data_IF_990986159218
#
_entry.id   IF_990986159218
#
_cell.length_a   1.000
_cell.length_b   1.000
_cell.length_c   1.000
_cell.angle_alpha   90.00
_cell.angle_beta   90.00
_cell.angle_gamma   90.00
#
_symmetry.space_group_name_H-M   'P 1'
#
loop_
_entity.id
_entity.type
_entity.pdbx_description
1 polymer ?
#
# COMPACT_ATOMS: atom_id res chain seq x y z
N UNK A 1 10.58 -6.47 19.57
CA UNK A 1 9.99 -5.84 18.43
C UNK A 1 10.89 -5.17 17.71
N UNK A 2 11.74 -5.78 16.21
CA UNK A 2 12.44 -4.38 15.80
C UNK A 2 11.83 -2.83 15.38
N UNK A 3 12.37 -2.05 15.36
CA UNK A 3 11.93 -1.01 15.21
C UNK A 3 11.29 -0.43 13.75
N UNK A 4 10.21 0.05 13.95
CA UNK A 4 9.77 0.05 12.17
C UNK A 4 10.63 0.84 11.80
N UNK A 5 10.87 0.66 10.06
CA UNK A 5 11.81 0.40 9.31
C UNK A 5 11.41 2.07 8.64
N UNK A 6 12.35 2.80 8.70
CA UNK A 6 11.91 4.94 8.02
C UNK A 6 11.78 4.54 6.70
N UNK A 7 10.84 5.07 6.29
CA UNK A 7 10.38 5.25 4.57
C UNK A 7 10.11 6.68 4.45
N UNK A 8 10.76 7.04 3.38
CA UNK A 8 10.74 8.41 3.43
C UNK A 8 9.79 8.70 2.75
N UNK A 9 8.85 9.81 2.49
CA UNK A 9 7.90 10.41 1.55
C UNK A 9 8.38 10.98 0.65
N UNK A 10 8.02 10.82 -0.73
CA UNK A 10 8.50 11.99 -1.82
C UNK A 10 8.62 13.12 -1.19
N UNK A 11 6.91 13.78 -0.98
CA UNK A 11 7.64 15.61 -0.12
C UNK A 11 8.20 15.61 0.94
N UNK A 12 8.89 14.68 1.69
CA UNK A 12 9.60 14.81 2.31
C UNK A 12 11.32 14.64 2.09
N UNK A 13 11.18 13.73 0.58
CA UNK A 13 12.49 13.85 -0.19
C UNK A 13 12.60 14.97 -0.75
N UNK A 14 11.93 15.75 -0.88
CA UNK A 14 12.79 17.18 -1.37
C UNK A 14 12.72 18.10 0.01
N UNK A 15 12.22 18.36 0.54
CA UNK A 15 12.82 18.64 2.12
C UNK A 15 14.24 18.41 2.21
N UNK A 16 14.43 16.95 2.53
CA UNK A 16 15.82 16.91 3.31
C UNK A 16 17.08 16.42 2.19
N UNK A 17 16.31 16.44 1.14
CA UNK A 17 17.36 16.00 -0.32
C UNK A 17 16.95 16.54 -1.76
N UNK A 18 18.17 16.94 -2.67
CA UNK A 18 18.59 17.34 -3.84
C UNK A 18 18.85 15.53 -4.37
N UNK A 19 17.99 14.83 -3.37
CA UNK A 19 18.63 13.08 -4.27
C UNK A 19 17.92 12.59 -5.41
N UNK A 20 16.60 13.91 -5.92
CA UNK A 20 15.70 13.26 -7.14
C UNK A 20 16.89 13.09 -8.40
N UNK A 21 17.68 13.89 -8.48
CA UNK A 21 18.73 13.58 -9.37
C UNK A 21 19.45 12.64 -9.22
N UNK A 22 20.05 12.47 -8.13
CA UNK A 22 20.82 11.35 -7.91
C UNK A 22 20.50 9.94 -7.72
N UNK A 23 19.09 9.50 -7.42
CA UNK A 23 18.04 8.69 -7.48
C UNK A 23 18.29 7.87 -8.73
N UNK A 24 18.09 8.47 -10.14
CA UNK A 24 18.15 8.19 -11.39
C UNK A 24 19.41 7.18 -11.62
N UNK A 25 20.16 7.88 -10.58
CA UNK A 25 22.00 7.33 -10.89
C UNK A 25 23.02 6.59 -10.17
N UNK A 26 21.48 6.06 -9.60
CA UNK A 26 21.81 4.70 -8.44
C UNK A 26 20.89 3.40 -8.82
N UNK A 27 21.81 1.86 -8.43
CA UNK A 27 21.01 0.95 -8.64
C UNK A 27 19.85 0.93 -7.52
N UNK A 28 18.60 1.01 -8.21
CA UNK A 28 17.58 0.83 -6.93
C UNK A 28 16.98 -0.16 -7.46
N UNK A 29 16.17 -0.60 -6.33
CA UNK A 29 15.04 -1.90 -6.68
C UNK A 29 14.01 -1.46 -6.05
N UNK A 30 13.28 -1.90 -6.69
CA UNK A 30 11.36 -1.98 -6.17
C UNK A 30 11.04 -2.97 -5.56
N UNK A 31 10.49 -2.72 -4.20
CA UNK A 31 9.92 -3.77 -3.08
C UNK A 31 8.75 -3.31 -3.23
N UNK A 32 7.53 -4.25 -2.59
CA UNK A 32 6.26 -4.49 -2.52
C UNK A 32 5.89 -4.62 -1.32
N UNK A 33 5.55 -3.60 -0.15
CA UNK A 33 4.42 -4.43 1.07
C UNK A 33 3.20 -4.80 0.63
N UNK A 34 2.30 -5.72 1.21
CA UNK A 34 1.08 -5.73 1.27
C UNK A 34 0.73 -5.67 2.20
N UNK A 35 -0.02 -4.04 3.36
CA UNK A 35 -0.89 -4.26 3.60
C UNK A 35 -2.83 -4.59 4.31
N UNK A 36 -3.31 -4.47 5.22
CA UNK A 36 -4.44 -4.62 4.80
C UNK A 36 -5.02 -3.28 5.52
N UNK A 37 -5.76 -2.33 4.37
CA UNK A 37 -6.49 -1.60 5.62
C UNK A 37 -8.25 -1.77 5.96
N UNK A 38 -7.96 -1.93 7.38
CA UNK A 38 -9.44 -2.33 7.83
C UNK A 38 -10.47 -1.26 8.83
N UNK A 39 -11.22 -0.97 8.24
CA UNK A 39 -12.48 -0.31 9.02
C UNK A 39 -13.44 -1.01 9.57
N UNK A 40 -14.12 -0.32 10.67
CA UNK A 40 -15.05 -1.23 11.28
C UNK A 40 -16.54 -0.37 11.28
N UNK A 41 -17.11 -1.04 10.68
CA UNK A 41 -18.87 -0.21 10.46
C UNK A 41 -19.84 -1.13 11.16
N UNK A 42 -20.28 -1.17 12.11
CA UNK A 42 -21.21 -1.75 11.98
C UNK A 42 -21.49 -3.10 12.62
N UNK A 43 -20.18 -3.33 13.74
CA UNK A 43 -19.97 -4.79 14.23
C UNK A 43 -19.32 -5.60 13.14
N UNK A 44 -19.19 -4.75 11.92
CA UNK A 44 -18.27 -5.52 10.84
C UNK A 44 -16.76 -5.42 10.31
N UNK A 45 -15.90 -6.20 10.56
CA UNK A 45 -13.96 -5.50 10.25
C UNK A 45 -14.25 -5.54 9.13
N UNK A 46 -14.15 -4.57 8.04
CA UNK A 46 -14.06 -4.82 6.31
C UNK A 46 -12.59 -4.41 6.29
N UNK A 47 -11.58 -5.69 5.82
CA UNK A 47 -10.43 -5.41 5.64
C UNK A 47 -10.04 -5.50 4.02
N UNK A 48 -9.33 -4.00 3.66
CA UNK A 48 -9.01 -4.33 2.23
C UNK A 48 -7.61 -4.22 1.85
N UNK A 49 -7.22 -4.88 1.06
CA UNK A 49 -5.72 -5.03 0.52
C UNK A 49 -4.90 -3.89 0.34
N UNK A 50 -3.80 -3.15 0.82
CA UNK A 50 -3.77 -1.82 0.21
C UNK A 50 -1.93 -2.18 -0.01
N UNK A 51 -0.82 -2.12 -1.30
CA UNK A 51 -0.49 -2.11 -1.54
C UNK A 51 0.47 -1.05 -1.28
N UNK A 52 1.82 -1.36 -0.60
CA UNK A 52 2.43 0.70 -1.05
C UNK A 52 3.61 -0.43 -1.96
N UNK A 53 4.51 0.60 -2.11
CA UNK A 53 5.49 0.51 -3.11
C UNK A 53 6.76 1.32 -2.68
N UNK A 54 7.96 1.08 -2.35
CA UNK A 54 8.87 1.61 -2.24
C UNK A 54 10.24 1.30 -3.33
N UNK A 55 10.98 2.45 -3.33
CA UNK A 55 12.21 2.27 -4.34
C UNK A 55 13.10 1.97 -3.26
N UNK A 56 14.33 0.86 -3.28
CA UNK A 56 15.19 0.37 -2.48
C UNK A 56 16.07 1.16 -2.94
N UNK A 57 17.27 2.16 -2.65
CA UNK A 57 18.23 2.18 -3.31
C UNK A 57 19.49 2.65 -2.51
N UNK A 58 20.49 2.14 -3.37
CA UNK A 58 21.97 1.95 -2.56
C UNK A 58 22.84 3.48 -2.36
N UNK A 59 22.99 4.35 -1.43
CA UNK A 59 23.61 4.94 -1.13
C UNK A 59 24.97 4.70 -1.36
N UNK A 60 25.69 5.70 -2.67
CA UNK A 60 27.23 5.66 -3.05
C UNK A 60 28.10 6.10 -1.68
N UNK A 61 27.57 6.88 -0.75
CA UNK A 61 28.54 7.42 0.07
C UNK A 61 28.35 7.21 1.30
N UNK A 62 27.57 5.69 1.58
CA UNK A 62 27.58 4.99 3.03
C UNK A 62 27.21 3.76 3.07
N UNK A 63 27.16 3.00 4.32
CA UNK A 63 26.73 1.61 4.24
C UNK A 63 24.97 1.67 4.44
N UNK A 64 24.77 3.19 3.82
CA UNK A 64 23.03 3.04 4.22
C UNK A 64 22.02 2.68 2.83
N UNK A 65 21.06 2.13 3.12
CA UNK A 65 19.83 1.88 2.29
C UNK A 65 18.52 2.63 2.37
N UNK A 66 18.55 3.84 1.24
CA UNK A 66 17.51 4.77 1.57
C UNK A 66 16.49 4.03 0.66
N UNK A 67 15.15 4.03 1.70
CA UNK A 67 13.74 4.10 1.08
C UNK A 67 12.93 4.56 0.70
N UNK A 68 12.72 5.18 -0.37
CA UNK A 68 11.31 6.11 -0.64
C UNK A 68 10.07 4.99 -1.29
N UNK A 69 9.25 6.34 -0.69
CA UNK A 69 7.71 5.67 -0.62
C UNK A 69 7.17 6.31 -2.43
N UNK A 70 6.68 4.91 -3.35
CA UNK A 70 6.19 5.33 -4.30
C UNK A 70 4.93 5.02 -4.96
N UNK A 71 4.53 4.44 -3.71
CA UNK A 71 3.07 4.26 -4.20
C UNK A 71 2.03 5.74 -4.24
N UNK A 72 1.13 5.29 -5.74
CA UNK A 72 0.41 6.28 -6.37
C UNK A 72 -0.88 5.99 -6.40
N UNK A 73 -2.08 7.02 -6.56
CA UNK A 73 -3.25 7.17 -6.80
C UNK A 73 -3.58 5.24 -7.72
N UNK A 74 -2.42 5.28 -8.66
CA UNK A 74 -2.80 4.21 -9.78
C UNK A 74 -2.16 2.43 -9.39
N UNK A 75 -1.12 2.85 -8.19
CA UNK A 75 -0.61 1.34 -7.35
C UNK A 75 -1.56 0.41 -7.20
N UNK A 76 -2.81 0.75 -6.77
CA UNK A 76 -3.85 0.13 -6.09
C UNK A 76 -5.02 0.49 -6.85
N UNK A 77 -5.53 0.87 -8.65
CA UNK A 77 -6.46 1.18 -8.83
C UNK A 77 -6.93 -0.17 -9.86
N UNK A 78 -6.20 -1.17 -9.65
CA UNK A 78 -6.51 -2.39 -10.11
C UNK A 78 -7.39 -3.29 -8.70
N UNK A 79 -7.64 -2.75 -7.97
CA UNK A 79 -8.22 -3.45 -7.16
C UNK A 79 -9.48 -3.97 -7.23
N UNK A 80 -9.57 -5.01 -8.49
CA UNK A 80 -10.34 -5.89 -9.17
C UNK A 80 -10.69 -6.48 -7.92
N UNK A 81 -10.03 -7.22 -7.14
CA UNK A 81 -10.48 -8.33 -5.79
C UNK A 81 -11.10 -7.49 -4.95
N UNK A 82 -10.81 -6.15 -4.48
CA UNK A 82 -11.84 -4.97 -3.74
C UNK A 82 -13.26 -5.25 -3.87
N UNK A 83 -13.29 -4.87 -5.70
CA UNK A 83 -14.81 -5.13 -5.98
C UNK A 83 -15.24 -6.31 -6.03
N UNK A 84 -14.51 -7.38 -6.23
CA UNK A 84 -14.66 -8.77 -6.03
C UNK A 84 -15.79 -9.12 -4.77
N UNK A 85 -14.64 -8.57 -3.89
CA UNK A 85 -14.81 -8.77 -2.33
C UNK A 85 -16.02 -8.25 -2.09
N UNK A 86 -16.65 -6.99 -2.52
CA UNK A 86 -17.94 -6.61 -2.25
C UNK A 86 -18.35 -6.45 -2.58
N UNK A 87 -18.89 -6.77 -4.38
CA UNK A 87 -19.91 -7.82 -4.85
C UNK A 87 -20.29 -9.11 -4.60
N UNK A 88 -18.94 -9.94 -4.19
CA UNK A 88 -19.27 -11.48 -2.83
C UNK A 88 -20.12 -11.24 -1.91
N UNK A 89 -19.83 -10.04 -1.13
CA UNK A 89 -20.87 -9.90 0.02
C UNK A 89 -21.90 -9.01 0.26
N UNK A 90 -22.37 -8.49 -0.90
CA UNK A 90 -23.75 -7.54 -1.24
C UNK A 90 -24.29 -9.10 -1.97
N UNK A 91 -23.75 -10.32 -2.47
CA UNK A 91 -24.32 -11.26 -3.26
C UNK A 91 -25.03 -12.09 -1.68
N UNK A 92 -24.55 -12.38 -0.93
CA UNK A 92 -24.16 -12.95 0.50
C UNK A 92 -25.33 -12.52 1.06
N UNK A 93 -25.53 -11.17 1.51
CA UNK A 93 -26.34 -10.53 1.93
C UNK A 93 -28.11 -10.72 1.39
N UNK A 94 -28.05 -10.57 -0.43
CA UNK A 94 -29.26 -10.51 -0.34
C UNK A 94 -29.52 -11.74 -0.62
N UNK A 95 -28.90 -13.21 -0.71
CA UNK A 95 -29.13 -14.11 -0.74
C UNK A 95 -29.95 -14.84 1.08
N UNK A 96 -29.15 -13.83 2.01
CA UNK A 96 -29.47 -13.71 3.40
C UNK A 96 -30.97 -13.38 3.58
N UNK A 97 -31.07 -12.23 3.04
CA UNK A 97 -32.64 -11.86 3.07
C UNK A 97 -33.65 -12.59 2.44
N UNK A 98 -33.13 -13.11 1.63
CA UNK A 98 -34.00 -13.89 0.48
C UNK A 98 -34.77 -15.50 1.39
N UNK A 99 -33.66 -16.01 2.13
CA UNK A 99 -33.96 -17.15 3.08
C UNK A 99 -34.73 -16.88 4.39
N UNK A 100 -34.99 -15.15 4.72
CA UNK A 100 -35.68 -14.60 5.78
C UNK A 100 -37.35 -14.93 5.45
N UNK A 101 -37.45 -14.48 4.33
CA UNK A 101 -38.98 -14.10 3.66
C UNK A 101 -39.65 -15.32 3.05
N UNK A 102 -39.40 -16.53 3.21
CA UNK A 102 -39.82 -17.78 2.42
C UNK A 102 -39.53 -18.69 3.90
#
# INVERSE_FOLDING_TARGET
MAPPTPIITRDELDRVFALEQRLDQTNCVIRSLTQHNCVFEGGLINCVPFKRLFRECALKQGNGRLRVEITDVNTNKEANEATLFLRAQDKLRKQAMKEQND
#
